data_IF_754368567599
#
_entry.id   IF_754368567599
#
_cell.length_a   1.000
_cell.length_b   1.000
_cell.length_c   1.000
_cell.angle_alpha   90.00
_cell.angle_beta   90.00
_cell.angle_gamma   90.00
#
_symmetry.space_group_name_H-M   'P 1'
#
loop_
_entity.id
_entity.type
_entity.pdbx_description
1 polymer ?
#
# COMPACT_ATOMS: atom_id res chain seq x y z
N UNK A 1 -30.43 -34.69 -41.70
CA UNK A 1 -29.59 -33.21 -42.27
C UNK A 1 -27.88 -33.51 -41.10
N UNK A 2 -27.12 -33.83 -41.78
CA UNK A 2 -25.83 -34.21 -41.48
C UNK A 2 -24.98 -32.75 -41.45
N UNK A 3 -24.18 -32.41 -41.11
CA UNK A 3 -23.20 -31.93 -40.83
C UNK A 3 -22.17 -31.10 -39.49
N UNK A 4 -21.19 -30.62 -39.17
CA UNK A 4 -19.79 -31.84 -39.46
C UNK A 4 -18.52 -30.75 -38.55
N UNK A 5 -18.05 -31.57 -37.97
CA UNK A 5 -16.82 -31.40 -37.11
C UNK A 5 -15.91 -30.32 -37.78
N UNK A 6 -15.14 -29.42 -36.89
CA UNK A 6 -14.15 -28.77 -36.72
C UNK A 6 -13.45 -28.23 -36.13
N UNK A 7 -12.11 -29.35 -35.29
CA UNK A 7 -11.28 -29.34 -34.73
C UNK A 7 -10.13 -28.37 -35.67
N UNK A 8 -8.96 -27.10 -35.06
CA UNK A 8 -8.18 -27.17 -35.62
C UNK A 8 -7.21 -26.81 -34.79
N UNK A 9 -6.22 -28.02 -34.75
CA UNK A 9 -4.78 -28.24 -34.06
C UNK A 9 -3.72 -27.66 -35.31
N UNK A 10 -3.00 -26.96 -34.58
CA UNK A 10 -1.59 -26.80 -35.93
C UNK A 10 -0.53 -25.99 -34.85
N UNK A 11 0.73 -25.99 -34.76
CA UNK A 11 1.64 -27.04 -35.24
C UNK A 11 3.05 -26.63 -34.08
N UNK A 12 3.94 -27.32 -33.75
CA UNK A 12 4.86 -26.47 -33.29
C UNK A 12 6.37 -27.15 -33.94
N UNK A 13 7.11 -26.35 -34.54
CA UNK A 13 8.17 -26.70 -34.85
C UNK A 13 9.44 -25.63 -34.58
N UNK A 14 10.40 -26.08 -33.99
CA UNK A 14 11.22 -25.20 -33.56
C UNK A 14 12.97 -25.72 -34.66
N UNK A 15 13.70 -25.04 -34.12
CA UNK A 15 15.10 -25.56 -33.80
C UNK A 15 15.80 -24.60 -35.29
N UNK A 16 16.99 -24.10 -34.93
CA UNK A 16 18.16 -23.95 -34.55
C UNK A 16 19.39 -23.27 -35.34
N UNK A 17 20.50 -22.48 -34.52
CA UNK A 17 21.78 -22.53 -35.46
C UNK A 17 22.65 -22.11 -34.82
N UNK A 18 23.83 -23.17 -34.47
CA UNK A 18 25.01 -23.18 -33.85
C UNK A 18 26.04 -22.50 -33.78
N UNK A 19 26.69 -21.96 -32.28
CA UNK A 19 27.82 -22.14 -31.96
C UNK A 19 29.09 -21.25 -32.71
N UNK A 20 29.57 -20.21 -32.07
CA UNK A 20 30.86 -20.49 -31.79
C UNK A 20 31.40 -19.61 -30.46
N UNK A 21 31.86 -20.71 -29.49
CA UNK A 21 32.15 -20.82 -28.28
C UNK A 21 33.90 -20.32 -28.33
N UNK A 22 34.33 -19.61 -27.38
CA UNK A 22 35.16 -20.01 -26.14
C UNK A 22 35.36 -19.69 -25.05
N UNK A 23 35.04 -20.69 -24.31
CA UNK A 23 35.94 -20.40 -22.84
C UNK A 23 35.84 -19.41 -21.39
N UNK A 24 34.60 -19.71 -20.48
CA UNK A 24 34.93 -20.78 -18.87
C UNK A 24 35.53 -19.98 -18.38
N UNK A 25 34.80 -19.43 -17.09
CA UNK A 25 33.78 -20.45 -15.60
C UNK A 25 33.21 -20.03 -15.16
N UNK A 26 32.58 -20.91 -14.24
CA UNK A 26 31.68 -20.89 -13.27
C UNK A 26 31.52 -19.40 -11.98
N UNK A 27 30.07 -19.65 -11.00
CA UNK A 27 28.95 -20.27 -10.66
C UNK A 27 27.96 -19.15 -10.98
N UNK A 28 26.90 -19.80 -10.80
CA UNK A 28 25.80 -19.68 -10.41
C UNK A 28 25.56 -18.28 -9.31
N UNK A 29 24.46 -17.43 -9.24
CA UNK A 29 23.76 -16.59 -8.13
C UNK A 29 22.56 -15.88 -9.12
N UNK A 30 21.44 -16.42 -9.10
CA UNK A 30 20.25 -15.53 -8.82
C UNK A 30 19.72 -16.24 -7.64
N UNK A 31 19.09 -14.90 -6.71
CA UNK A 31 18.33 -14.13 -6.83
C UNK A 31 18.71 -12.82 -6.23
N UNK A 32 18.65 -11.36 -5.89
CA UNK A 32 18.92 -10.57 -5.42
C UNK A 32 17.72 -9.33 -5.87
N UNK A 33 16.90 -9.32 -4.77
CA UNK A 33 16.06 -8.03 -4.96
C UNK A 33 16.60 -6.68 -4.89
N UNK A 34 16.11 -6.05 -5.96
CA UNK A 34 16.43 -4.69 -6.02
C UNK A 34 15.39 -4.10 -4.50
N UNK A 35 16.18 -4.06 -3.52
CA UNK A 35 16.11 -3.63 -2.04
C UNK A 35 16.09 -2.22 -2.18
N UNK A 36 15.04 -1.77 -2.25
CA UNK A 36 14.71 -0.33 -1.73
C UNK A 36 15.71 1.10 -1.57
N UNK A 37 16.01 1.64 -2.45
CA UNK A 37 16.64 2.95 -1.90
C UNK A 37 16.22 3.37 -0.74
N UNK A 38 16.96 3.35 0.27
CA UNK A 38 17.16 3.86 1.45
C UNK A 38 17.00 5.17 1.44
N UNK A 39 15.47 6.05 1.36
CA UNK A 39 15.60 7.48 1.09
C UNK A 39 16.33 8.10 2.74
N UNK A 40 16.93 8.59 2.86
CA UNK A 40 17.53 9.53 4.23
C UNK A 40 16.71 9.94 5.11
N UNK A 41 17.04 9.84 6.41
CA UNK A 41 16.30 9.65 7.66
C UNK A 41 15.10 10.93 8.11
N UNK A 42 15.30 12.15 7.11
CA UNK A 42 14.81 13.19 7.08
C UNK A 42 13.45 13.42 6.70
N UNK A 43 12.67 12.25 6.11
CA UNK A 43 11.70 12.14 5.61
C UNK A 43 10.47 11.99 6.22
N UNK A 44 10.88 11.35 7.62
CA UNK A 44 9.71 10.95 8.27
C UNK A 44 8.91 12.02 9.46
N UNK A 45 9.29 13.19 9.11
CA UNK A 45 8.91 14.39 10.03
C UNK A 45 7.90 14.93 9.04
N UNK A 46 8.22 15.07 7.83
CA UNK A 46 7.14 15.47 6.59
C UNK A 46 6.68 14.46 6.64
N UNK A 47 6.70 13.53 6.39
CA UNK A 47 5.62 12.29 6.13
C UNK A 47 5.06 12.20 7.37
N UNK A 48 4.72 12.08 8.61
CA UNK A 48 3.75 12.26 9.35
C UNK A 48 3.00 13.51 9.86
N UNK A 49 3.42 14.61 9.25
CA UNK A 49 2.81 16.16 8.92
C UNK A 49 2.02 16.03 8.10
N UNK A 50 2.05 15.55 6.76
CA UNK A 50 1.44 14.95 5.70
C UNK A 50 0.12 14.22 5.87
N UNK A 51 0.77 12.64 6.87
CA UNK A 51 -0.44 12.20 7.08
C UNK A 51 -1.51 13.03 8.41
N UNK A 52 -1.11 13.70 9.32
CA UNK A 52 -1.42 14.32 10.40
C UNK A 52 -2.52 15.02 9.47
N UNK A 53 -1.98 15.80 8.40
CA UNK A 53 -2.84 17.02 7.88
C UNK A 53 -4.18 16.07 6.91
N UNK A 54 -3.83 15.02 6.29
CA UNK A 54 -4.28 14.37 5.68
C UNK A 54 -5.98 13.66 6.59
N UNK A 55 -5.31 13.17 7.72
CA UNK A 55 -6.70 13.14 8.88
C UNK A 55 -7.45 13.71 9.71
N UNK A 56 -6.48 15.22 9.87
CA UNK A 56 -7.81 16.02 9.90
C UNK A 56 -8.83 16.67 8.95
N UNK A 57 -8.46 16.65 7.62
CA UNK A 57 -9.13 16.30 6.19
C UNK A 57 -10.15 15.68 6.01
N UNK A 58 -9.58 13.98 6.52
CA UNK A 58 -10.98 13.04 6.83
C UNK A 58 -12.00 13.55 7.88
N UNK A 59 -11.58 13.76 9.10
CA UNK A 59 -12.64 14.29 10.17
C UNK A 59 -13.23 15.02 9.81
N UNK A 60 -12.88 16.20 9.41
CA UNK A 60 -13.51 17.24 8.66
C UNK A 60 -14.73 16.70 7.81
N UNK A 61 -14.45 16.05 7.09
CA UNK A 61 -15.52 15.53 6.10
C UNK A 61 -16.47 14.88 6.70
N UNK A 62 -16.13 13.91 7.53
CA UNK A 62 -17.03 12.37 8.59
C UNK A 62 -17.41 14.27 9.46
N UNK A 63 -17.36 14.95 10.20
CA UNK A 63 -18.07 16.29 10.94
C UNK A 63 -19.19 16.55 9.96
N UNK A 64 -18.89 16.96 8.94
CA UNK A 64 -20.09 17.33 7.48
C UNK A 64 -21.01 16.17 7.21
N UNK A 65 -20.63 14.99 7.50
CA UNK A 65 -21.17 14.03 6.99
C UNK A 65 -21.01 13.59 5.54
N UNK A 66 -20.06 13.86 4.74
CA UNK A 66 -19.90 14.46 3.67
C UNK A 66 -18.53 12.68 3.41
N UNK A 67 -19.11 11.50 3.36
CA UNK A 67 -18.56 10.54 3.45
C UNK A 67 -18.00 10.00 2.51
N UNK A 68 -18.41 10.72 0.80
CA UNK A 68 -17.52 10.32 -0.32
C UNK A 68 -16.23 11.07 -0.32
N UNK A 69 -16.19 12.22 0.44
CA UNK A 69 -14.95 13.24 0.09
C UNK A 69 -14.44 12.68 1.77
N UNK A 70 -14.80 12.10 2.83
CA UNK A 70 -14.26 11.43 3.80
C UNK A 70 -13.23 10.20 3.06
N UNK A 71 -14.04 9.02 2.49
CA UNK A 71 -13.17 8.12 1.46
C UNK A 71 -11.74 8.91 0.49
N UNK A 72 -12.82 10.13 -0.07
CA UNK A 72 -11.41 10.47 -1.03
C UNK A 72 -10.23 10.92 -0.62
N UNK A 73 -10.29 11.52 0.62
CA UNK A 73 -9.08 12.09 1.30
C UNK A 73 -8.44 10.62 2.28
N UNK A 74 -8.95 9.74 2.53
CA UNK A 74 -8.50 8.63 3.48
C UNK A 74 -7.86 7.86 2.40
N UNK A 75 -8.20 7.89 0.99
CA UNK A 75 -7.64 6.91 0.12
C UNK A 75 -6.02 7.17 -0.10
N UNK A 76 -5.77 8.86 -0.23
CA UNK A 76 -4.97 9.53 -0.22
C UNK A 76 -4.05 9.53 1.17
N UNK A 77 -4.72 9.11 2.18
CA UNK A 77 -3.59 8.71 3.36
C UNK A 77 -2.93 7.26 3.30
N UNK A 78 -4.22 6.14 2.73
CA UNK A 78 -3.30 5.16 2.38
C UNK A 78 -2.16 4.93 1.16
N UNK A 79 -2.62 5.90 0.36
CA UNK A 79 -1.44 6.15 -1.00
C UNK A 79 -0.31 6.46 0.07
N UNK A 80 -0.60 7.57 0.92
CA UNK A 80 0.94 8.23 1.74
C UNK A 80 1.37 7.28 2.61
N UNK A 81 0.73 6.55 2.98
CA UNK A 81 0.90 5.50 4.46
C UNK A 81 1.95 4.73 3.70
N UNK A 82 1.94 4.15 2.48
CA UNK A 82 2.87 3.39 1.88
C UNK A 82 4.42 3.38 1.91
N UNK A 83 4.25 5.19 1.74
CA UNK A 83 5.79 5.69 1.28
C UNK A 83 6.21 5.69 2.99
N UNK A 84 5.52 5.94 3.87
CA UNK A 84 6.22 6.09 5.51
C UNK A 84 6.29 5.26 6.32
N UNK A 85 5.83 3.79 6.17
CA UNK A 85 5.09 3.04 7.17
C UNK A 85 5.98 2.22 7.57
N UNK A 86 7.65 1.55 6.93
CA UNK A 86 8.57 1.05 7.12
C UNK A 86 9.06 2.10 7.56
N UNK A 87 9.34 2.75 7.98
CA UNK A 87 10.71 3.98 8.74
C UNK A 87 9.38 4.01 10.05
N UNK A 88 8.04 4.05 9.80
CA UNK A 88 7.24 4.05 11.38
C UNK A 88 7.66 2.70 12.23
N UNK A 89 7.24 1.79 11.25
CA UNK A 89 7.45 0.21 11.61
C UNK A 89 8.78 -0.08 12.49
N UNK A 90 10.08 0.64 11.61
CA UNK A 90 11.29 0.53 12.32
C UNK A 90 11.28 1.54 13.93
N UNK A 91 10.70 2.55 13.64
CA UNK A 91 10.80 3.01 15.09
C UNK A 91 9.81 2.15 16.15
N UNK A 92 8.77 1.88 16.00
CA UNK A 92 8.01 1.71 17.36
C UNK A 92 6.90 0.72 16.05
N UNK A 93 6.99 -0.54 16.51
CA UNK A 93 6.36 -1.61 15.63
C UNK A 93 5.04 -2.01 16.30
N UNK A 94 4.49 -1.00 17.91
CA UNK A 94 3.48 -0.99 18.90
C UNK A 94 2.34 -0.27 17.62
N UNK A 95 3.34 1.09 17.62
CA UNK A 95 2.46 2.19 16.64
C UNK A 95 2.27 1.88 15.36
N UNK A 96 3.24 1.11 14.45
CA UNK A 96 2.71 0.60 13.44
C UNK A 96 1.57 -0.03 13.43
N UNK A 97 1.21 -1.17 14.34
CA UNK A 97 0.24 -2.01 14.28
C UNK A 97 -1.09 -1.37 14.66
N UNK A 98 -0.80 -0.29 15.48
CA UNK A 98 -2.00 0.34 16.21
C UNK A 98 -2.14 1.17 14.80
N UNK A 99 -1.68 1.94 13.96
CA UNK A 99 -1.88 2.80 12.55
C UNK A 99 -2.84 1.45 11.87
N UNK A 100 -2.03 0.57 11.71
CA UNK A 100 -2.89 -0.29 10.50
C UNK A 100 -4.04 -0.67 10.89
N UNK A 101 -4.54 -1.20 12.36
CA UNK A 101 -5.81 -1.41 12.83
C UNK A 101 -6.23 -0.32 12.39
N UNK A 102 -6.13 0.76 12.98
CA UNK A 102 -7.35 1.97 12.95
C UNK A 102 -7.58 2.72 11.36
N UNK A 103 -6.48 1.98 10.17
CA UNK A 103 -6.61 2.17 9.10
C UNK A 103 -7.89 1.21 8.85
N UNK A 104 -7.85 0.19 8.96
CA UNK A 104 -8.83 -1.00 8.73
C UNK A 104 -9.76 -0.83 9.43
N UNK A 105 -10.40 0.10 9.82
CA UNK A 105 -11.65 -0.04 10.96
C UNK A 105 -12.21 1.49 10.20
N UNK A 106 -11.25 2.15 9.68
CA UNK A 106 -11.99 3.67 9.00
C UNK A 106 -12.36 3.29 7.83
N UNK A 107 -11.26 1.98 6.80
CA UNK A 107 -11.85 1.55 5.52
C UNK A 107 -13.18 0.85 5.80
N UNK A 108 -13.04 0.13 6.42
CA UNK A 108 -14.09 -0.48 6.36
C UNK A 108 -15.30 -0.15 7.19
N UNK A 109 -15.16 1.18 7.81
CA UNK A 109 -16.82 2.10 8.12
C UNK A 109 -16.99 3.15 7.04
N UNK A 110 -16.03 3.92 6.37
CA UNK A 110 -16.34 3.80 4.78
C UNK A 110 -17.18 3.56 3.65
N UNK A 111 -16.88 1.88 3.98
CA UNK A 111 -17.25 1.04 2.42
C UNK A 111 -18.84 0.76 3.12
N UNK A 112 -19.34 0.89 4.37
CA UNK A 112 -20.43 -0.30 4.87
C UNK A 112 -21.82 0.80 4.02
N UNK A 113 -22.71 0.37 4.23
CA UNK A 113 -23.71 1.26 3.57
C UNK A 113 -24.83 2.04 4.21
N UNK A 114 -23.65 2.12 5.54
CA UNK A 114 -24.00 3.16 6.47
C UNK A 114 -23.11 3.58 7.04
N UNK A 115 -22.11 4.31 7.18
CA UNK A 115 -20.97 4.39 7.60
C UNK A 115 -21.46 5.21 8.92
N UNK A 116 -21.03 5.05 10.27
CA UNK A 116 -21.10 5.23 11.10
C UNK A 116 -19.72 6.54 11.98
N UNK A 117 -20.69 7.74 11.83
CA UNK A 117 -19.95 8.60 12.08
C UNK A 117 -18.98 9.15 13.28
N UNK A 118 -19.44 8.19 14.46
CA UNK A 118 -19.11 8.04 15.81
C UNK A 118 -17.65 7.41 15.56
N UNK A 119 -17.77 6.50 14.59
CA UNK A 119 -16.77 5.07 15.01
C UNK A 119 -15.56 6.15 13.85
N UNK A 120 -15.83 6.22 12.79
CA UNK A 120 -14.62 7.20 12.30
C UNK A 120 -14.11 7.99 12.98
N UNK A 121 -14.67 8.79 13.23
CA UNK A 121 -13.91 9.90 14.56
C UNK A 121 -13.08 9.35 15.44
N UNK A 122 -13.95 8.27 16.28
CA UNK A 122 -12.95 7.62 17.14
C UNK A 122 -11.73 6.92 16.65
N UNK A 123 -11.80 6.37 15.29
CA UNK A 123 -10.70 5.17 14.82
C UNK A 123 -9.97 7.05 14.01
N UNK A 124 -10.08 7.57 13.51
CA UNK A 124 -9.63 8.73 12.83
C UNK A 124 -8.44 10.03 14.38
N UNK A 125 -9.34 9.62 15.14
CA UNK A 125 -8.66 10.55 16.55
C UNK A 125 -7.51 9.71 16.80
N UNK A 126 -8.00 8.37 17.46
CA UNK A 126 -6.15 6.87 17.05
C UNK A 126 -5.18 7.15 16.67
N UNK A 127 -5.65 7.54 14.91
CA UNK A 127 -4.96 7.82 14.08
C UNK A 127 -3.99 8.91 14.07
N UNK A 128 -4.76 9.91 14.80
CA UNK A 128 -3.99 11.66 14.70
C UNK A 128 -3.12 11.29 16.28
N UNK A 129 -4.09 10.28 17.29
CA UNK A 129 -2.89 10.46 18.75
C UNK A 129 -1.46 9.38 18.49
N UNK A 130 -1.81 8.82 17.90
CA UNK A 130 -0.48 8.08 17.18
C UNK A 130 0.60 8.08 16.51
N UNK A 131 -0.26 9.04 15.25
CA UNK A 131 1.11 9.50 14.48
C UNK A 131 1.69 10.95 15.17
N UNK A 132 1.32 11.55 15.81
CA UNK A 132 1.51 12.55 16.29
C UNK A 132 2.89 11.51 17.73
N UNK A 133 2.33 10.21 18.63
CA UNK A 133 3.31 10.19 19.19
C UNK A 133 4.86 9.57 18.35
N UNK A 134 4.58 9.11 17.37
CA UNK A 134 5.71 8.46 16.44
C UNK A 134 6.72 9.98 16.09
N UNK A 135 5.92 10.68 15.94
CA UNK A 135 6.68 12.20 15.38
C UNK A 135 7.44 12.77 16.81
N UNK A 136 7.11 12.80 18.10
CA UNK A 136 8.03 12.96 18.60
C UNK A 136 9.00 11.79 19.92
N UNK A 137 9.63 10.84 19.05
CA UNK A 137 10.05 9.91 19.47
C UNK A 137 11.33 9.73 18.47
#
# INVERSE_FOLDING_TARGET
MSSVVGISLLALVGCNSPEQATTQTTPAVTPNASSATSAPPTTSTTGNSSLLTIVSKTKAAVTSGNFVQAKKEFDKFEDYWKEVEDGIKVKSRNNYETIETNMDQVTEELKASKPQKDKLLTALQSLEKTITAVSKT
#
